data_IF_643015597568
#
_entry.id   IF_643015597568
#
_cell.length_a   1.000
_cell.length_b   1.000
_cell.length_c   1.000
_cell.angle_alpha   90.00
_cell.angle_beta   90.00
_cell.angle_gamma   90.00
#
_symmetry.space_group_name_H-M   'P 1'
#
loop_
_entity.id
_entity.type
_entity.pdbx_description
1 polymer ?
#
# COMPACT_ATOMS: atom_id res chain seq x y z
N UNK A 1 3.10 -23.82 -11.09
CA UNK A 1 3.29 -22.25 -11.66
C UNK A 1 2.89 -21.13 -11.56
N UNK A 2 4.06 -20.49 -11.43
CA UNK A 2 4.14 -18.90 -10.54
C UNK A 2 3.03 -17.81 -11.20
N UNK A 3 2.35 -17.18 -10.35
CA UNK A 3 1.49 -15.92 -10.41
C UNK A 3 2.70 -14.26 -10.08
N UNK A 4 2.39 -13.53 -10.94
CA UNK A 4 3.06 -12.52 -10.50
C UNK A 4 1.92 -11.13 -10.08
N UNK A 5 2.60 -10.67 -8.52
CA UNK A 5 1.69 -9.61 -7.98
C UNK A 5 3.11 -8.78 -7.99
N UNK A 6 2.82 -7.48 -9.35
CA UNK A 6 3.35 -6.24 -9.05
C UNK A 6 2.18 -5.02 -7.85
N UNK A 7 3.15 -4.50 -6.88
CA UNK A 7 2.49 -3.47 -6.62
C UNK A 7 3.89 -2.11 -6.85
N UNK A 8 3.10 -0.98 -7.38
CA UNK A 8 3.67 -0.10 -7.45
C UNK A 8 3.34 1.14 -6.15
N UNK A 9 4.14 2.15 -5.59
CA UNK A 9 3.94 3.00 -4.88
C UNK A 9 3.62 4.38 -5.84
N UNK A 10 2.56 5.07 -5.48
CA UNK A 10 2.70 6.55 -6.43
C UNK A 10 3.43 7.09 -5.83
N UNK A 11 4.15 8.29 -6.68
CA UNK A 11 5.13 9.41 -6.54
C UNK A 11 4.04 10.06 -5.97
N UNK A 12 4.66 10.47 -4.27
CA UNK A 12 4.19 11.78 -3.54
C UNK A 12 4.85 12.26 -2.68
N UNK A 13 4.69 13.46 -2.77
CA UNK A 13 5.23 14.39 -1.82
C UNK A 13 4.88 14.14 -0.40
N UNK A 14 3.92 13.97 -0.03
CA UNK A 14 2.99 13.56 1.31
C UNK A 14 3.88 11.85 1.34
N UNK A 15 4.57 11.88 2.78
CA UNK A 15 5.63 10.88 2.75
C UNK A 15 6.45 9.84 2.00
N UNK A 16 7.21 10.72 1.47
CA UNK A 16 8.04 11.11 0.10
C UNK A 16 9.77 9.98 0.96
N UNK A 17 9.87 10.97 2.50
CA UNK A 17 10.95 10.13 2.79
C UNK A 17 10.84 9.22 3.76
N UNK A 18 9.70 8.61 3.50
CA UNK A 18 9.41 7.39 4.70
C UNK A 18 8.75 6.23 3.65
N UNK A 19 9.32 5.29 3.79
CA UNK A 19 9.23 4.32 3.17
C UNK A 19 7.77 3.32 3.71
N UNK A 20 6.98 2.45 3.08
CA UNK A 20 5.74 1.92 3.53
C UNK A 20 6.47 0.24 3.65
N UNK A 21 6.14 -0.13 4.70
CA UNK A 21 6.00 -1.17 4.93
C UNK A 21 4.80 -2.50 4.37
N UNK A 22 5.24 -3.32 3.42
CA UNK A 22 4.16 -4.11 2.99
C UNK A 22 4.36 -5.56 3.71
N UNK A 23 2.76 -5.62 3.98
CA UNK A 23 3.07 -7.05 4.55
C UNK A 23 1.68 -7.87 3.22
N UNK A 24 2.08 -9.03 3.03
CA UNK A 24 1.49 -10.34 2.86
C UNK A 24 0.84 -11.40 4.21
N UNK A 25 -0.32 -11.94 3.86
CA UNK A 25 -0.64 -12.53 4.89
C UNK A 25 -0.35 -12.41 6.28
N UNK A 26 -0.31 -11.50 6.50
CA UNK A 26 0.33 -10.72 7.89
C UNK A 26 1.59 -10.96 7.97
N UNK A 27 2.78 -10.72 7.24
CA UNK A 27 3.78 -11.21 7.41
C UNK A 27 4.53 -10.11 6.74
N UNK A 28 5.35 -9.30 7.76
CA UNK A 28 6.29 -7.96 6.76
C UNK A 28 7.24 -8.42 5.66
N UNK A 29 7.24 -8.34 4.45
CA UNK A 29 8.16 -9.05 3.55
C UNK A 29 8.84 -7.84 3.04
N UNK A 30 8.81 -6.61 3.08
CA UNK A 30 9.81 -5.59 2.86
C UNK A 30 9.53 -4.25 2.84
N UNK A 31 10.22 -2.75 2.67
CA UNK A 31 10.24 -1.80 2.58
C UNK A 31 9.51 -1.30 0.87
N UNK A 32 8.58 -0.56 0.54
CA UNK A 32 8.14 0.38 -0.74
C UNK A 32 8.92 2.01 -0.75
N UNK A 33 9.76 2.59 -1.29
CA UNK A 33 10.03 3.43 -1.43
C UNK A 33 9.38 4.45 -2.20
N UNK A 34 9.50 5.72 -2.45
CA UNK A 34 8.38 6.55 -3.28
C UNK A 34 8.89 6.14 -4.86
N UNK A 35 7.50 6.35 -5.64
CA UNK A 35 7.60 5.66 -6.99
C UNK A 35 8.25 4.46 -7.57
N UNK A 36 8.23 3.57 -5.98
CA UNK A 36 8.89 2.10 -6.65
C UNK A 36 8.10 1.20 -6.75
N UNK A 37 8.65 0.09 -7.48
CA UNK A 37 7.64 -1.12 -7.86
C UNK A 37 8.35 -2.53 -7.54
N UNK A 38 7.80 -2.99 -6.53
CA UNK A 38 8.06 -4.32 -6.49
C UNK A 38 8.02 -5.25 -6.95
N UNK A 39 8.01 -6.60 -7.05
CA UNK A 39 7.23 -7.54 -7.89
C UNK A 39 7.62 -9.60 -6.90
N UNK A 40 6.62 -10.24 -6.98
CA UNK A 40 6.65 -11.15 -6.10
C UNK A 40 5.85 -12.57 -6.91
N UNK A 41 6.93 -12.92 -7.30
CA UNK A 41 6.27 -14.61 -7.83
C UNK A 41 5.63 -15.25 -6.20
N UNK A 42 4.68 -15.16 -6.59
CA UNK A 42 3.56 -16.17 -6.11
C UNK A 42 2.76 -17.29 -6.25
N UNK A 43 2.77 -18.79 -5.42
CA UNK A 43 1.66 -19.76 -5.83
C UNK A 43 0.57 -19.23 -6.36
N UNK A 44 -0.44 -19.95 -6.98
CA UNK A 44 -2.14 -19.25 -7.11
C UNK A 44 -2.63 -19.56 -5.50
N UNK A 45 -3.64 -18.85 -5.33
CA UNK A 45 -4.57 -18.43 -3.79
C UNK A 45 -4.71 -17.62 -3.63
N UNK A 46 -5.19 -17.54 -2.21
CA UNK A 46 -5.62 -16.81 -1.79
C UNK A 46 -4.76 -15.79 -0.68
N UNK A 47 -5.28 -14.60 -1.16
CA UNK A 47 -3.78 -13.54 -0.85
C UNK A 47 -4.50 -12.22 -0.02
N UNK A 48 -3.46 -12.03 1.24
CA UNK A 48 -4.04 -10.34 2.06
C UNK A 48 -2.81 -9.79 1.83
N UNK A 49 -2.90 -8.37 1.29
CA UNK A 49 -2.27 -7.15 1.35
C UNK A 49 -2.78 -6.11 1.92
N UNK A 50 -1.42 -5.68 2.85
CA UNK A 50 -1.96 -4.08 3.38
C UNK A 50 -0.76 -3.69 3.32
N UNK A 51 -0.35 -2.21 3.32
CA UNK A 51 0.08 -1.19 3.21
C UNK A 51 0.83 -0.63 4.92
N UNK A 52 1.74 0.00 5.39
CA UNK A 52 1.66 0.49 7.09
C UNK A 52 2.57 1.61 6.62
N UNK A 53 2.80 2.34 7.18
CA UNK A 53 3.88 3.76 8.05
C UNK A 53 3.85 4.14 9.68
N UNK A 54 4.60 3.73 10.04
CA UNK A 54 4.29 4.16 11.45
C UNK A 54 2.77 3.29 12.39
N UNK A 55 1.74 4.18 12.70
CA UNK A 55 1.21 3.17 13.41
C UNK A 55 -0.43 3.80 12.33
N UNK A 56 -0.72 4.01 11.40
CA UNK A 56 -1.03 4.29 10.08
C UNK A 56 -0.62 2.99 9.21
N UNK A 57 -1.61 2.56 8.32
CA UNK A 57 -1.84 2.04 7.07
C UNK A 57 -3.04 2.04 6.35
N UNK A 58 -3.20 0.87 5.35
CA UNK A 58 -4.29 0.62 4.27
C UNK A 58 -5.41 -0.17 5.09
N UNK A 59 -6.05 -0.29 4.50
CA UNK A 59 -7.39 -1.42 4.54
C UNK A 59 -6.79 -2.92 3.55
N UNK A 60 -6.92 -3.78 4.72
CA UNK A 60 -6.33 -4.90 3.83
C UNK A 60 -7.34 -5.11 2.81
N UNK A 61 -6.53 -5.43 1.36
CA UNK A 61 -6.86 -5.75 0.60
C UNK A 61 -6.58 -7.24 0.35
N UNK A 62 -7.86 -8.04 -0.39
CA UNK A 62 -7.98 -9.76 -0.08
C UNK A 62 -8.06 -9.68 -1.61
N UNK A 63 -7.52 -10.73 -2.31
CA UNK A 63 -7.35 -10.94 -3.86
C UNK A 63 -6.95 -12.64 -3.75
N UNK A 64 -7.51 -12.78 -5.22
CA UNK A 64 -7.07 -14.43 -5.78
C UNK A 64 -5.95 -14.12 -6.72
N UNK A 65 -5.35 -15.13 -6.85
CA UNK A 65 -4.09 -15.27 -8.06
C UNK A 65 -4.38 -16.65 -8.54
N UNK A 66 -4.63 -16.67 -10.00
CA UNK A 66 -4.62 -17.45 -10.91
C UNK A 66 -3.41 -18.11 -11.12
N UNK A 67 -3.40 -19.12 -11.83
CA UNK A 67 -2.28 -19.76 -12.27
C UNK A 67 -1.83 -18.49 -13.78
N UNK A 68 -0.39 -18.53 -13.93
CA UNK A 68 -0.01 -17.31 -15.02
C UNK A 68 -0.62 -16.19 -14.36
N UNK A 69 -1.54 -15.49 -13.64
CA UNK A 69 -1.49 -14.20 -13.78
C UNK A 69 -0.89 -13.14 -13.35
N UNK A 70 -0.78 -12.52 -14.00
CA UNK A 70 -0.15 -11.41 -13.55
C UNK A 70 -0.89 -10.18 -12.86
N UNK A 71 -1.16 -9.72 -11.44
CA UNK A 71 -1.91 -8.55 -10.93
C UNK A 71 -1.19 -7.45 -10.46
N UNK A 72 -1.70 -6.57 -11.03
CA UNK A 72 -1.03 -5.08 -11.12
C UNK A 72 -1.67 -4.11 -9.65
N UNK A 73 -1.35 -4.08 -8.74
CA UNK A 73 -1.83 -2.90 -7.54
C UNK A 73 -0.79 -1.59 -7.78
N UNK A 74 -1.56 -0.87 -6.66
CA UNK A 74 -0.80 0.48 -6.18
C UNK A 74 -1.44 0.88 -4.82
N UNK A 75 0.08 1.18 -4.02
CA UNK A 75 -0.36 1.94 -3.01
C UNK A 75 -0.01 3.22 -2.92
N UNK A 76 -0.66 4.10 -2.00
CA UNK A 76 -0.13 5.42 -1.79
C UNK A 76 -1.12 6.29 -0.29
N UNK A 77 -0.70 7.62 -0.55
CA UNK A 77 -1.48 8.20 0.69
C UNK A 77 -2.99 9.32 -0.28
N UNK A 78 -4.09 9.09 0.33
CA UNK A 78 -5.56 9.70 0.06
C UNK A 78 -4.47 11.23 -0.36
N UNK A 79 -4.00 12.11 0.69
CA UNK A 79 -3.91 13.59 0.20
C UNK A 79 -3.34 13.63 -0.59
N UNK A 80 -3.62 14.23 -1.55
CA UNK A 80 -3.01 14.67 -2.79
C UNK A 80 -3.72 15.85 -3.44
N UNK A 81 -2.93 16.87 -4.38
CA UNK A 81 -3.52 17.71 -5.02
C UNK A 81 -3.99 18.83 -3.87
N UNK A 82 -4.98 18.91 -4.22
CA UNK A 82 -5.96 20.23 -3.22
C UNK A 82 -5.93 20.11 -1.78
N UNK A 83 -5.89 18.64 -1.48
CA UNK A 83 -6.10 18.20 -0.10
C UNK A 83 -4.67 18.57 0.48
N UNK A 84 -3.81 18.35 0.06
CA UNK A 84 -2.28 18.91 0.89
C UNK A 84 -2.48 20.11 1.26
N UNK A 85 -3.12 20.76 0.60
CA UNK A 85 -3.30 22.42 1.46
C UNK A 85 -3.95 22.28 2.77
N UNK A 86 -5.09 21.52 3.20
CA UNK A 86 -5.73 21.06 4.15
C UNK A 86 -4.72 19.88 5.25
N UNK A 87 -3.53 19.87 5.01
CA UNK A 87 -2.68 18.51 5.40
C UNK A 87 -2.69 18.60 6.88
N UNK A 88 -2.78 20.11 7.42
CA UNK A 88 -2.21 20.05 8.94
C UNK A 88 -4.12 20.15 9.63
N UNK A 89 -4.93 20.02 8.91
CA UNK A 89 -5.88 19.32 9.66
C UNK A 89 -6.66 17.73 9.24
N UNK A 90 -6.32 17.47 8.39
CA UNK A 90 -7.00 15.93 7.52
C UNK A 90 -6.00 15.21 8.33
N UNK A 91 -4.41 15.57 8.38
CA UNK A 91 -3.14 14.17 8.76
C UNK A 91 -3.82 14.07 10.20
N UNK A 92 -3.70 15.01 11.07
CA UNK A 92 -4.03 14.60 12.39
C UNK A 92 -5.52 13.75 12.69
N UNK A 93 -6.59 13.85 12.19
CA UNK A 93 -8.09 13.59 11.87
C UNK A 93 -7.63 11.86 11.71
N UNK A 94 -6.65 11.39 10.46
CA UNK A 94 -6.92 9.93 9.97
C UNK A 94 -5.69 9.08 10.97
N UNK A 95 -5.14 10.08 11.57
CA UNK A 95 -4.34 9.38 12.77
C UNK A 95 -4.77 9.37 13.96
N UNK A 96 -5.81 9.61 14.59
CA UNK A 96 -6.67 9.60 15.57
C UNK A 96 -7.51 8.29 15.48
N UNK A 97 -7.81 8.98 14.40
CA UNK A 97 -9.60 8.09 14.02
C UNK A 97 -9.70 6.96 13.28
N UNK A 98 -9.03 7.01 12.10
CA UNK A 98 -8.97 6.10 10.81
C UNK A 98 -7.23 6.06 10.48
N UNK A 99 -6.68 5.33 11.33
CA UNK A 99 -5.36 4.86 10.60
C UNK A 99 -4.89 3.98 9.85
N UNK A 100 -6.03 3.33 9.78
CA UNK A 100 -6.26 2.31 8.76
C UNK A 100 -6.79 2.73 7.31
N UNK A 101 -6.69 4.12 7.15
CA UNK A 101 -7.67 4.28 6.06
C UNK A 101 -6.17 5.64 5.51
N UNK A 102 -5.25 5.91 6.15
CA UNK A 102 -4.51 6.83 6.43
C UNK A 102 -3.34 6.41 4.49
N UNK A 103 -3.25 5.00 4.30
CA UNK A 103 -2.98 4.89 2.87
C UNK A 103 -4.13 3.61 2.10
N UNK A 104 -3.71 3.87 0.89
CA UNK A 104 -4.44 3.19 0.15
C UNK A 104 -4.20 1.94 -0.38
N UNK A 105 -4.09 0.78 -0.73
CA UNK A 105 -4.40 -0.24 -1.74
C UNK A 105 -5.75 0.00 -3.32
N UNK A 106 -5.29 -0.21 -4.05
CA UNK A 106 -6.41 -0.26 -5.17
C UNK A 106 -5.94 -1.26 -6.66
#
# INVERSE_FOLDING_TARGET
MNSILELKRTNQYSNWLRNFKVFLNGIEYEKIADDETIRYELEPGEYELYVKIDWCGSNRYQFTLHENEILQLECGCPIRGWKFLLQPFIMPYYIFFYPNKYLYIR
#
